data_IF_912962416535
#
_entry.id   IF_912962416535
#
_cell.length_a   1.000
_cell.length_b   1.000
_cell.length_c   1.000
_cell.angle_alpha   90.00
_cell.angle_beta   90.00
_cell.angle_gamma   90.00
#
_symmetry.space_group_name_H-M   'P 1'
#
loop_
_entity.id
_entity.type
_entity.pdbx_description
1 polymer ?
#
# COMPACT_ATOMS: atom_id res chain seq x y z
N UNK A 1 4.19 9.01 -11.48
CA UNK A 1 4.55 8.22 -10.79
C UNK A 1 5.17 8.65 -10.07
N UNK A 2 4.68 9.51 -8.63
CA UNK A 2 5.50 9.79 -7.88
C UNK A 2 6.51 8.96 -7.02
N UNK A 3 7.81 8.88 -6.64
CA UNK A 3 8.38 8.40 -6.17
C UNK A 3 7.73 7.83 -4.29
N UNK A 4 7.41 6.00 -4.17
CA UNK A 4 6.57 5.74 -3.94
C UNK A 4 7.64 5.76 -2.32
N UNK A 5 7.59 6.90 -1.09
CA UNK A 5 8.40 7.05 0.22
C UNK A 5 8.14 6.33 0.82
N UNK A 6 9.64 5.67 1.75
CA UNK A 6 10.11 4.45 2.88
C UNK A 6 8.97 4.67 3.60
N UNK A 7 7.92 5.59 4.32
CA UNK A 7 7.22 6.32 5.01
C UNK A 7 5.39 5.53 4.48
N UNK A 8 5.36 5.35 3.69
CA UNK A 8 3.87 5.01 3.06
C UNK A 8 4.09 3.65 2.68
N UNK A 9 5.46 3.45 1.98
CA UNK A 9 5.27 1.55 2.46
C UNK A 9 5.09 1.11 3.82
N UNK A 10 6.09 1.34 4.72
CA UNK A 10 5.94 0.65 6.10
C UNK A 10 3.89 0.96 6.37
N UNK A 11 3.34 2.18 6.11
CA UNK A 11 2.31 2.00 7.10
C UNK A 11 1.17 1.37 5.73
N UNK A 12 1.26 1.00 4.36
CA UNK A 12 0.71 0.24 3.29
C UNK A 12 0.99 -0.84 3.77
N UNK A 13 2.06 -1.64 4.33
CA UNK A 13 2.40 -3.31 4.64
C UNK A 13 1.82 -3.30 6.60
N UNK A 14 1.79 -2.14 7.03
CA UNK A 14 1.08 -2.66 8.31
C UNK A 14 -0.55 -2.68 8.07
N UNK A 15 -0.92 -2.17 7.09
CA UNK A 15 -2.85 -2.33 7.09
C UNK A 15 -2.96 -3.67 5.82
N UNK A 16 -2.06 -3.94 5.34
CA UNK A 16 -2.07 -5.46 4.81
C UNK A 16 -1.98 -6.40 5.91
N UNK A 17 -1.13 -6.29 7.33
CA UNK A 17 -0.86 -7.30 8.35
C UNK A 17 -1.69 -7.03 9.25
N UNK A 18 -2.84 -5.99 9.04
CA UNK A 18 -3.61 -6.06 10.23
C UNK A 18 -4.84 -6.42 9.49
N UNK A 19 -4.81 -7.20 8.29
CA UNK A 19 -6.23 -8.09 7.74
C UNK A 19 -7.71 -7.26 8.09
N UNK A 20 -7.65 -5.41 8.08
CA UNK A 20 -8.53 -4.84 7.67
C UNK A 20 -8.86 -4.08 6.66
N UNK A 21 -8.12 -4.25 5.28
CA UNK A 21 -7.76 -3.84 4.01
C UNK A 21 -7.39 -4.67 3.19
N UNK A 22 -7.69 -5.18 1.85
CA UNK A 22 -6.97 -5.77 0.90
C UNK A 22 -6.23 -4.99 0.11
N UNK A 23 -5.06 -5.91 -0.06
CA UNK A 23 -4.18 -5.16 -1.27
C UNK A 23 -4.58 -4.01 -1.67
N UNK A 24 -5.97 -4.07 -2.81
CA UNK A 24 -6.35 -3.29 -4.00
C UNK A 24 -6.44 -2.01 -2.98
N UNK A 25 -7.00 -2.20 -1.76
CA UNK A 25 -7.76 -1.25 -1.42
C UNK A 25 -6.45 0.09 -0.72
N UNK A 26 -5.53 -1.13 -0.38
CA UNK A 26 -4.50 -0.21 0.44
C UNK A 26 -3.79 0.71 -0.54
N UNK A 27 -3.06 -0.40 -1.91
CA UNK A 27 -2.95 0.36 -3.00
C UNK A 27 -3.39 2.01 -3.47
N UNK A 28 -4.80 1.85 -3.45
CA UNK A 28 -5.59 2.60 -3.94
C UNK A 28 -5.37 4.14 -2.76
N UNK A 29 -4.91 3.68 -1.45
CA UNK A 29 -4.68 4.25 -0.36
C UNK A 29 -3.80 5.34 -0.45
N UNK A 30 -2.56 5.06 -1.27
CA UNK A 30 -1.29 5.10 -1.35
C UNK A 30 -1.10 5.41 -2.47
N UNK A 31 -1.83 5.61 -3.55
CA UNK A 31 -1.51 5.96 -4.95
C UNK A 31 -0.33 5.27 -5.34
N UNK A 32 -0.37 4.00 -5.50
CA UNK A 32 -0.32 3.00 -6.35
C UNK A 32 -0.63 2.36 -7.21
N UNK A 33 -0.33 1.37 -8.25
CA UNK A 33 -0.29 0.34 -8.74
C UNK A 33 -0.85 -0.93 -7.68
N UNK A 34 -1.75 -1.80 -7.61
CA UNK A 34 -1.63 -3.36 -7.23
C UNK A 34 -0.64 -3.73 -7.21
N UNK A 35 -0.36 -3.96 -8.24
CA UNK A 35 1.09 -4.77 -8.88
C UNK A 35 1.87 -4.59 -8.07
N UNK A 36 2.13 -3.39 -7.70
CA UNK A 36 3.60 -2.86 -6.87
C UNK A 36 3.29 -3.65 -4.99
N UNK A 37 2.11 -4.05 -4.91
CA UNK A 37 2.29 -5.06 -3.56
C UNK A 37 2.06 -6.43 -3.33
N UNK A 38 2.14 -7.08 -5.22
CA UNK A 38 2.69 -8.50 -4.97
C UNK A 38 3.94 -8.63 -5.50
#
# INVERSE_FOLDING_TARGET
MAKFSSKEKIRAIRRYLEGTEGGKTIAKSIDVHPSMLY
#
